data_IF_449643153551
#
_entry.id   IF_449643153551
#
_cell.length_a   1.000
_cell.length_b   1.000
_cell.length_c   1.000
_cell.angle_alpha   90.00
_cell.angle_beta   90.00
_cell.angle_gamma   90.00
#
_symmetry.space_group_name_H-M   'P 1'
#
loop_
_entity.id
_entity.type
_entity.pdbx_description
1 polymer ?
#
# COMPACT_ATOMS: atom_id res chain seq x y z
N UNK A 1 1.45 1.13 9.92
CA UNK A 1 1.11 0.25 11.15
C UNK A 1 1.95 -0.66 10.82
N UNK A 2 2.76 -0.47 10.48
CA UNK A 2 4.13 -1.89 10.01
C UNK A 2 5.41 -1.63 11.17
N UNK A 3 5.32 -1.07 12.04
CA UNK A 3 6.17 -0.92 13.27
C UNK A 3 6.76 -2.34 14.04
N UNK A 4 5.40 -3.09 13.51
CA UNK A 4 6.08 -4.54 14.59
C UNK A 4 6.65 -5.35 13.89
N UNK A 5 6.05 -5.44 12.64
CA UNK A 5 6.58 -6.20 11.44
C UNK A 5 8.29 -5.63 11.41
N UNK A 6 8.82 -4.52 11.53
CA UNK A 6 10.18 -4.14 11.96
C UNK A 6 10.76 -4.60 13.00
N UNK A 7 10.16 -4.85 14.49
CA UNK A 7 10.63 -5.50 15.48
C UNK A 7 10.89 -6.93 15.62
N UNK A 8 10.55 -7.54 14.67
CA UNK A 8 11.09 -9.20 14.91
C UNK A 8 11.71 -9.81 13.53
N UNK A 9 11.46 -8.78 12.37
CA UNK A 9 12.73 -8.60 11.46
C UNK A 9 14.16 -8.35 11.65
N UNK A 10 13.98 -7.80 12.93
CA UNK A 10 15.33 -7.14 14.02
C UNK A 10 15.62 -8.90 14.91
N UNK A 11 14.91 -9.39 14.88
CA UNK A 11 15.56 -11.39 15.69
C UNK A 11 16.28 -12.23 14.32
N UNK A 12 16.35 -10.95 13.06
CA UNK A 12 18.04 -11.43 11.99
C UNK A 12 18.29 -10.60 12.59
N UNK A 13 19.65 -10.38 13.20
CA UNK A 13 20.45 -10.04 13.11
C UNK A 13 21.86 -9.90 12.45
N UNK A 14 21.10 -10.23 11.34
CA UNK A 14 21.60 -10.87 9.91
C UNK A 14 21.04 -10.53 8.72
N UNK A 15 18.99 -9.92 8.82
CA UNK A 15 18.98 -9.42 7.44
C UNK A 15 17.95 -8.29 7.70
N UNK A 16 18.63 -6.93 7.64
CA UNK A 16 18.04 -5.12 7.74
C UNK A 16 17.48 -5.06 6.10
N UNK A 17 16.52 -5.77 5.49
CA UNK A 17 16.35 -5.92 4.38
C UNK A 17 15.14 -5.46 4.26
N UNK A 18 13.76 -4.99 4.80
CA UNK A 18 13.00 -4.20 4.64
C UNK A 18 12.99 -2.86 4.27
N UNK A 19 12.97 -3.01 2.90
CA UNK A 19 13.53 -1.44 2.62
C UNK A 19 11.89 -0.53 3.10
N UNK A 20 12.12 0.36 4.41
CA UNK A 20 11.31 0.87 4.90
C UNK A 20 11.43 2.35 4.11
N UNK A 21 11.93 2.68 3.17
CA UNK A 21 12.27 3.87 3.16
C UNK A 21 11.20 4.30 1.88
N UNK A 22 10.63 3.15 0.68
CA UNK A 22 9.63 3.52 -0.03
C UNK A 22 8.43 3.72 1.22
N UNK A 23 8.40 2.52 1.88
CA UNK A 23 6.54 2.78 2.62
C UNK A 23 6.81 4.03 3.54
N UNK A 24 7.70 4.82 3.78
CA UNK A 24 8.23 6.06 4.04
C UNK A 24 7.35 7.35 3.49
N UNK A 25 8.29 7.03 2.54
CA UNK A 25 7.67 8.24 1.29
C UNK A 25 6.21 7.78 0.67
N UNK A 26 5.81 6.67 0.49
CA UNK A 26 4.56 6.13 0.27
C UNK A 26 3.40 7.01 0.90
N UNK A 27 3.60 7.03 2.27
CA UNK A 27 2.72 7.78 3.44
C UNK A 27 3.20 8.85 3.43
N UNK A 28 4.22 9.44 2.81
CA UNK A 28 4.27 11.29 2.94
C UNK A 28 4.08 11.61 1.85
N UNK A 29 3.63 10.56 0.72
CA UNK A 29 2.76 10.66 -0.35
C UNK A 29 1.44 11.32 -0.21
N UNK A 30 1.01 10.25 0.56
CA UNK A 30 -0.33 10.66 1.11
C UNK A 30 -0.90 11.46 1.75
N UNK A 31 0.03 11.89 2.88
CA UNK A 31 -0.09 12.88 3.42
C UNK A 31 -0.08 14.15 2.85
N UNK A 32 0.37 14.14 1.96
CA UNK A 32 0.87 15.25 0.65
C UNK A 32 2.13 15.96 0.35
N UNK A 33 2.59 16.58 -0.56
CA UNK A 33 3.74 16.87 -1.20
C UNK A 33 4.69 17.74 0.00
N UNK A 34 4.22 18.39 1.04
CA UNK A 34 4.53 18.98 1.92
C UNK A 34 5.43 18.00 2.96
N UNK A 35 5.11 16.81 3.00
CA UNK A 35 5.78 15.64 3.91
C UNK A 35 6.33 14.71 3.58
N UNK A 36 6.12 14.61 1.83
CA UNK A 36 6.90 14.26 1.21
C UNK A 36 8.28 14.78 0.74
N UNK A 37 8.52 15.88 0.24
CA UNK A 37 9.18 17.23 0.62
C UNK A 37 10.20 17.21 1.67
N UNK A 38 9.53 17.49 3.17
CA UNK A 38 10.21 17.49 4.40
C UNK A 38 11.03 16.11 4.52
N UNK A 39 10.28 15.10 4.64
CA UNK A 39 10.82 13.60 4.51
C UNK A 39 12.16 13.75 3.87
N UNK A 40 12.04 13.88 2.24
CA UNK A 40 12.94 13.69 1.21
C UNK A 40 14.16 14.62 2.11
N UNK A 41 14.06 16.05 2.18
CA UNK A 41 15.02 17.12 2.78
C UNK A 41 15.46 16.86 3.96
N UNK A 42 15.35 16.02 4.82
CA UNK A 42 15.58 15.52 5.99
C UNK A 42 16.80 14.55 5.55
N UNK A 43 16.53 13.60 4.28
CA UNK A 43 17.16 12.46 4.03
C UNK A 43 18.22 12.57 3.01
N UNK A 44 17.89 13.71 2.45
CA UNK A 44 19.04 13.80 1.18
C UNK A 44 20.01 14.50 1.20
N UNK A 45 21.30 14.19 1.68
CA UNK A 45 22.23 14.11 1.75
C UNK A 45 23.29 14.30 0.92
N UNK A 46 24.23 14.77 0.55
CA UNK A 46 25.25 14.28 -0.60
C UNK A 46 25.56 12.84 -1.05
N UNK A 47 25.99 12.15 -0.25
CA UNK A 47 26.78 11.00 0.05
C UNK A 47 25.42 9.84 -0.18
N UNK A 48 23.69 10.72 -0.24
CA UNK A 48 22.70 9.20 -0.45
C UNK A 48 21.68 10.40 -1.07
N UNK A 49 22.17 11.30 -2.34
CA UNK A 49 21.66 12.01 -2.77
C UNK A 49 21.05 11.01 -4.09
N UNK A 50 21.70 10.45 -4.58
CA UNK A 50 21.15 9.63 -5.58
C UNK A 50 20.02 8.65 -4.87
N UNK A 51 20.42 7.78 -4.69
CA UNK A 51 19.23 6.24 -3.24
C UNK A 51 18.22 7.23 -3.21
N UNK A 52 17.98 8.48 -2.72
CA UNK A 52 16.89 9.36 -2.16
C UNK A 52 15.89 9.85 -3.15
N UNK A 53 16.57 10.03 -4.12
CA UNK A 53 15.51 10.21 -5.51
C UNK A 53 14.90 9.53 -6.17
N UNK A 54 15.81 8.30 -6.69
CA UNK A 54 14.90 6.96 -6.58
C UNK A 54 13.82 6.25 -6.27
N UNK A 55 13.98 6.20 -4.61
CA UNK A 55 12.86 6.25 -3.43
C UNK A 55 11.58 7.22 -3.77
N UNK A 56 11.70 8.45 -3.99
CA UNK A 56 10.59 9.03 -4.41
C UNK A 56 10.28 8.97 -5.95
N UNK A 57 11.26 8.74 -6.55
CA UNK A 57 10.61 8.76 -7.74
C UNK A 57 9.93 7.36 -7.82
N UNK A 58 10.29 6.08 -7.41
CA UNK A 58 9.71 4.85 -6.88
C UNK A 58 8.67 4.82 -6.71
N UNK A 59 7.96 6.04 -5.00
CA UNK A 59 6.97 6.03 -4.97
C UNK A 59 5.93 6.66 -5.80
N UNK A 60 6.69 7.76 -6.31
CA UNK A 60 5.81 8.53 -7.58
C UNK A 60 5.13 7.72 -8.80
N UNK A 61 6.31 6.87 -9.33
CA UNK A 61 5.57 5.80 -10.21
C UNK A 61 4.73 4.98 -10.07
N UNK A 62 4.90 4.16 -8.73
CA UNK A 62 4.28 3.21 -8.61
C UNK A 62 2.49 3.54 -8.45
N UNK A 63 2.06 4.81 -8.15
CA UNK A 63 0.94 6.10 -8.20
C UNK A 63 0.76 6.90 -9.11
N UNK A 64 1.55 6.53 -10.34
CA UNK A 64 1.34 7.49 -11.22
C UNK A 64 -0.06 7.74 -11.76
N UNK A 65 -0.93 6.70 -11.93
CA UNK A 65 -2.29 7.28 -12.35
C UNK A 65 -3.39 7.72 -11.62
N UNK A 66 -2.78 7.39 -10.35
CA UNK A 66 -3.75 8.11 -9.24
C UNK A 66 -3.18 9.45 -8.61
N UNK A 67 -1.80 9.98 -8.62
CA UNK A 67 -1.08 11.01 -8.19
C UNK A 67 -1.31 12.54 -9.81
N UNK A 68 -1.16 11.97 -10.89
CA UNK A 68 -1.08 12.55 -12.14
C UNK A 68 -2.43 12.26 -12.87
N UNK A 69 -3.16 13.06 -13.19
CA UNK A 69 -4.62 12.86 -13.69
C UNK A 69 -4.69 14.27 -14.98
N UNK A 70 -3.25 14.41 -15.68
CA UNK A 70 -3.57 15.15 -16.66
C UNK A 70 -2.23 15.00 -17.27
N UNK A 71 -1.70 15.19 -18.45
CA UNK A 71 -0.46 15.27 -19.37
C UNK A 71 0.34 16.14 -18.47
N UNK A 72 -0.07 17.27 -18.53
CA UNK A 72 0.57 18.68 -17.17
C UNK A 72 1.62 17.76 -16.68
N UNK A 73 0.88 17.76 -15.22
CA UNK A 73 1.51 16.98 -13.99
C UNK A 73 2.49 15.92 -14.35
N UNK A 74 2.12 14.88 -15.98
CA UNK A 74 3.19 14.01 -16.42
C UNK A 74 4.36 14.58 -16.35
N UNK A 75 4.28 15.23 -17.41
CA UNK A 75 5.15 16.37 -18.14
C UNK A 75 6.39 16.62 -17.24
N UNK A 76 5.72 17.22 -15.91
CA UNK A 76 6.40 17.92 -14.64
C UNK A 76 7.08 16.72 -13.87
N UNK A 77 6.39 14.98 -13.72
CA UNK A 77 7.07 14.15 -13.35
C UNK A 77 8.50 13.60 -14.37
N UNK A 78 8.13 13.70 -15.90
CA UNK A 78 9.23 13.44 -17.00
C UNK A 78 10.23 14.43 -16.75
N UNK A 79 9.94 15.42 -16.63
CA UNK A 79 11.28 16.44 -16.44
C UNK A 79 12.03 16.75 -14.92
N UNK A 80 11.40 15.87 -13.86
CA UNK A 80 11.60 15.52 -12.77
C UNK A 80 12.61 14.58 -12.85
N UNK A 81 12.11 13.52 -13.32
CA UNK A 81 13.25 12.40 -13.62
C UNK A 81 14.10 12.49 -14.23
N UNK A 82 14.40 13.55 -15.40
CA UNK A 82 15.41 13.50 -16.32
C UNK A 82 16.23 14.91 -15.93
N UNK A 83 15.97 15.46 -14.35
CA UNK A 83 16.84 16.20 -14.10
C UNK A 83 17.72 15.73 -12.85
N UNK A 84 16.94 14.70 -12.11
CA UNK A 84 17.36 13.54 -10.92
C UNK A 84 18.12 12.83 -11.54
N UNK A 85 17.66 12.06 -12.44
CA UNK A 85 18.81 10.86 -13.23
C UNK A 85 19.13 11.12 -14.77
N UNK A 86 20.12 11.38 -14.61
CA UNK A 86 21.09 11.72 -16.31
C UNK A 86 21.63 10.78 -17.06
N UNK A 87 21.28 10.47 -18.04
CA UNK A 87 21.69 8.93 -18.66
C UNK A 87 23.40 9.10 -18.53
N UNK A 88 24.02 10.26 -18.98
CA UNK A 88 25.27 10.84 -19.33
C UNK A 88 26.27 10.43 -18.05
N UNK A 89 25.54 10.63 -16.67
CA UNK A 89 25.94 10.20 -15.36
C UNK A 89 25.91 9.10 -15.12
N UNK A 90 24.75 8.16 -15.38
CA UNK A 90 23.84 6.86 -14.76
C UNK A 90 24.92 5.82 -16.19
N UNK A 91 25.76 6.26 -17.30
CA UNK A 91 26.16 5.40 -18.33
C UNK A 91 27.39 5.42 -17.93
N UNK A 92 27.99 4.74 -16.58
CA UNK A 92 29.14 4.13 -16.00
C UNK A 92 29.82 3.05 -16.08
N UNK A 93 30.37 2.72 -17.33
CA UNK A 93 30.98 1.31 -17.24
C UNK A 93 31.30 0.54 -16.09
N UNK A 94 32.01 1.52 -14.73
CA UNK A 94 32.45 1.36 -13.88
C UNK A 94 31.82 0.42 -12.55
N UNK A 95 30.76 0.57 -12.90
CA UNK A 95 29.41 0.25 -12.02
C UNK A 95 28.78 -1.14 -12.36
N UNK A 96 29.61 -2.42 -12.27
CA UNK A 96 28.69 -3.59 -12.54
C UNK A 96 27.48 -3.92 -11.98
N UNK A 97 26.85 -3.33 -11.19
CA UNK A 97 25.83 -3.46 -10.41
C UNK A 97 24.52 -2.74 -10.47
N UNK A 98 24.65 -1.51 -11.40
CA UNK A 98 23.73 -0.24 -11.09
C UNK A 98 23.01 -0.29 -12.40
N UNK A 99 21.64 -0.78 -12.11
CA UNK A 99 20.38 -0.47 -13.69
C UNK A 99 19.56 0.76 -13.20
N UNK A 100 20.01 2.17 -12.82
CA UNK A 100 19.64 2.97 -13.05
C UNK A 100 19.32 3.98 -14.21
N UNK A 101 20.48 3.54 -15.48
CA UNK A 101 20.17 4.12 -16.86
C UNK A 101 18.60 2.87 -17.06
N UNK A 102 18.43 1.43 -16.70
CA UNK A 102 17.40 0.74 -16.97
C UNK A 102 16.09 1.41 -16.47
N UNK A 103 16.34 1.49 -15.10
CA UNK A 103 15.30 2.55 -14.41
C UNK A 103 14.44 3.71 -15.16
N UNK A 104 15.62 4.49 -15.27
CA UNK A 104 15.44 5.47 -16.45
C UNK A 104 14.27 5.49 -17.28
N UNK A 105 15.21 4.60 -18.16
CA UNK A 105 14.38 3.88 -19.55
C UNK A 105 12.61 3.44 -19.27
N UNK A 106 12.85 2.99 -17.94
CA UNK A 106 11.44 2.14 -17.44
C UNK A 106 10.66 3.62 -17.20
N UNK A 107 11.08 4.35 -16.31
CA UNK A 107 10.26 5.46 -15.81
C UNK A 107 9.71 5.94 -17.04
N UNK A 108 10.89 7.22 -17.95
CA UNK A 108 10.21 7.38 -19.10
C UNK A 108 9.49 6.63 -19.81
N UNK A 109 9.41 5.64 -20.13
CA UNK A 109 8.61 4.72 -21.32
C UNK A 109 7.11 4.77 -20.64
N UNK A 110 6.59 3.79 -18.80
CA UNK A 110 5.71 3.97 -18.42
C UNK A 110 4.97 5.68 -18.76
N UNK A 111 5.70 6.58 -18.26
CA UNK A 111 5.53 8.32 -18.51
C UNK A 111 4.79 8.23 -19.84
N UNK A 112 5.64 8.23 -20.95
CA UNK A 112 5.28 8.47 -22.02
C UNK A 112 3.90 7.45 -22.60
N UNK A 113 4.03 6.32 -22.08
CA UNK A 113 3.16 5.61 -22.66
C UNK A 113 1.80 6.07 -21.68
N UNK A 114 1.68 6.54 -20.55
CA UNK A 114 0.52 6.95 -19.77
C UNK A 114 -0.08 8.68 -20.46
N UNK A 115 0.24 9.37 -21.11
CA UNK A 115 0.40 10.71 -22.21
C UNK A 115 -0.92 10.26 -22.78
N UNK A 116 -1.84 11.27 -23.09
CA UNK A 116 -2.71 11.30 -24.24
C UNK A 116 -2.45 11.93 -25.07
N UNK A 117 -1.54 12.73 -25.55
CA UNK A 117 -1.77 13.53 -26.46
C UNK A 117 -0.72 12.98 -27.28
N UNK A 118 -0.36 12.71 -28.64
CA UNK A 118 0.29 11.90 -29.29
C UNK A 118 1.38 12.57 -29.95
N UNK A 119 1.54 14.16 -30.20
CA UNK A 119 2.40 15.19 -30.17
C UNK A 119 3.37 15.42 -29.43
N UNK A 120 2.82 15.22 -28.38
CA UNK A 120 3.90 15.23 -27.02
C UNK A 120 4.66 14.14 -26.78
N UNK A 121 4.16 12.50 -27.00
CA UNK A 121 4.38 11.88 -26.87
C UNK A 121 6.28 11.75 -27.88
N UNK A 122 5.79 12.21 -29.26
CA UNK A 122 6.58 11.91 -30.22
C UNK A 122 7.93 12.75 -29.63
N UNK A 123 7.56 14.19 -28.86
CA UNK A 123 8.83 15.15 -28.86
C UNK A 123 9.18 14.27 -27.70
N UNK A 124 8.80 14.09 -26.61
CA UNK A 124 9.66 13.50 -25.26
C UNK A 124 9.85 12.43 -25.97
N UNK A 125 9.87 11.14 -27.17
CA UNK A 125 10.48 10.35 -27.63
C UNK A 125 11.71 10.95 -28.59
N UNK A 126 11.81 11.57 -28.97
CA UNK A 126 13.00 11.99 -29.81
C UNK A 126 14.17 12.99 -28.72
N UNK A 127 13.40 13.02 -27.60
CA UNK A 127 14.70 13.49 -26.64
C UNK A 127 15.46 12.51 -26.22
N UNK A 128 15.29 11.18 -26.59
CA UNK A 128 16.38 10.17 -26.94
C UNK A 128 16.22 9.46 -24.95
N UNK A 129 15.71 9.38 -24.42
CA UNK A 129 16.01 8.94 -22.68
C UNK A 129 15.02 7.78 -22.62
N UNK A 130 14.70 7.40 -23.91
CA UNK A 130 13.33 6.51 -23.64
C UNK A 130 13.63 4.98 -24.79
N UNK A 131 15.36 4.41 -24.90
CA UNK A 131 15.63 3.28 -25.21
C UNK A 131 17.24 2.92 -25.11
N UNK A 132 16.97 1.63 -24.98
CA UNK A 132 17.25 0.65 -26.37
C UNK A 132 16.45 -0.61 -25.95
N UNK A 133 15.41 -0.86 -26.65
CA UNK A 133 14.70 -2.30 -26.44
C UNK A 133 14.93 -3.54 -25.68
N UNK A 134 13.48 -3.20 -25.24
CA UNK A 134 12.46 -4.78 -24.49
C UNK A 134 11.46 -4.66 -25.53
N UNK A 135 11.78 -5.97 -26.00
CA UNK A 135 10.85 -7.22 -27.29
C UNK A 135 10.13 -7.76 -25.71
N UNK A 136 10.66 -7.58 -24.49
CA UNK A 136 10.02 -8.57 -23.61
C UNK A 136 9.01 -7.60 -22.89
N UNK A 137 7.50 -7.69 -23.47
CA UNK A 137 6.33 -7.36 -22.94
C UNK A 137 5.93 -8.08 -21.86
N UNK A 138 6.74 -8.97 -21.62
CA UNK A 138 6.18 -9.85 -20.55
C UNK A 138 6.75 -9.68 -19.53
N UNK A 139 6.89 -9.01 -19.06
CA UNK A 139 6.67 -7.73 -17.16
C UNK A 139 5.70 -6.97 -16.97
N UNK A 140 4.40 -6.55 -18.08
CA UNK A 140 3.50 -5.61 -18.27
C UNK A 140 2.07 -6.48 -17.80
N UNK A 141 2.08 -7.85 -18.26
CA UNK A 141 1.11 -8.27 -18.41
C UNK A 141 0.90 -9.64 -17.57
N UNK A 142 1.16 -9.19 -15.90
CA UNK A 142 1.11 -10.15 -15.01
C UNK A 142 0.03 -10.06 -14.03
N UNK A 143 -0.72 -8.93 -14.07
CA UNK A 143 -1.87 -8.37 -13.25
C UNK A 143 -3.51 -8.69 -13.49
N UNK A 144 -3.44 -9.42 -14.75
CA UNK A 144 -4.63 -9.02 -15.39
C UNK A 144 -5.40 -11.01 -14.89
N UNK A 145 -5.92 -10.69 -13.83
CA UNK A 145 -7.52 -11.17 -13.75
C UNK A 145 -7.64 -12.88 -13.68
N UNK A 146 -7.21 -13.01 -12.15
CA UNK A 146 -7.89 -14.75 -11.68
C UNK A 146 -9.43 -14.26 -11.29
N UNK A 147 -10.21 -13.48 -11.18
CA UNK A 147 -11.95 -13.45 -10.93
C UNK A 147 -12.51 -13.55 -11.58
N UNK A 148 -12.12 -14.39 -12.68
CA UNK A 148 -13.52 -14.84 -14.18
C UNK A 148 -14.58 -15.09 -13.49
N UNK A 149 -14.12 -16.75 -12.74
CA UNK A 149 -15.21 -17.35 -12.23
C UNK A 149 -16.58 -17.26 -11.65
N UNK A 150 -16.57 -16.18 -10.95
CA UNK A 150 -17.47 -15.38 -10.05
C UNK A 150 -18.26 -14.38 -10.56
N UNK A 151 -17.33 -13.38 -11.83
CA UNK A 151 -18.10 -12.65 -12.63
C UNK A 151 -19.26 -12.47 -12.74
N UNK A 152 -20.21 -13.78 -13.07
CA UNK A 152 -21.57 -13.50 -13.48
C UNK A 152 -22.73 -13.37 -12.12
N UNK A 153 -21.95 -13.51 -11.16
CA UNK A 153 -22.78 -13.22 -9.54
C UNK A 153 -22.75 -11.60 -9.50
N UNK A 154 -21.92 -10.72 -10.12
CA UNK A 154 -21.72 -9.45 -10.20
C UNK A 154 -22.87 -9.03 -11.03
N UNK A 155 -22.69 -9.75 -12.33
CA UNK A 155 -23.88 -9.38 -13.45
C UNK A 155 -25.36 -9.41 -13.14
N UNK A 156 -25.64 -10.77 -12.01
CA UNK A 156 -26.77 -10.95 -11.77
C UNK A 156 -27.41 -10.13 -10.78
N UNK A 157 -26.37 -9.51 -9.28
CA UNK A 157 -26.41 -8.41 -8.92
C UNK A 157 -26.79 -7.35 -9.46
N UNK A 158 -26.05 -6.82 -10.62
CA UNK A 158 -26.71 -5.71 -11.33
C UNK A 158 -27.82 -5.64 -11.76
N UNK A 159 -28.41 -6.89 -12.46
CA UNK A 159 -29.53 -7.31 -13.21
C UNK A 159 -30.70 -7.25 -12.66
N UNK A 160 -30.60 -8.15 -11.54
CA UNK A 160 -31.71 -8.86 -10.98
C UNK A 160 -31.86 -7.75 -9.35
N UNK A 161 -30.76 -7.57 -8.77
CA UNK A 161 -30.56 -7.18 -7.62
C UNK A 161 -30.40 -7.81 -6.48
N UNK A 162 -30.64 -7.46 -5.55
CA UNK A 162 -30.09 -8.50 -4.43
C UNK A 162 -30.95 -9.06 -3.86
N UNK A 163 -31.57 -10.00 -4.21
CA UNK A 163 -32.81 -11.63 -4.18
C UNK A 163 -32.22 -12.71 -2.93
N UNK A 164 -32.94 -13.43 -2.50
CA UNK A 164 -32.78 -14.29 -1.94
C UNK A 164 -32.29 -15.03 -2.33
N UNK A 165 -32.75 -15.55 -3.29
CA UNK A 165 -31.77 -16.72 -4.63
C UNK A 165 -30.33 -16.54 -4.88
N UNK A 166 -30.17 -14.79 -5.02
CA UNK A 166 -28.73 -14.37 -4.88
C UNK A 166 -28.15 -14.61 -3.96
N UNK A 167 -28.98 -14.45 -3.00
CA UNK A 167 -27.69 -14.74 -1.23
C UNK A 167 -27.65 -15.93 -1.20
N UNK A 168 -29.17 -16.79 -1.52
CA UNK A 168 -28.47 -18.12 -1.39
C UNK A 168 -27.07 -18.90 -1.85
N UNK A 169 -27.03 -18.15 -3.10
CA UNK A 169 -25.87 -18.92 -3.96
C UNK A 169 -24.92 -17.99 -3.70
N UNK A 170 -24.30 -17.13 -3.29
CA UNK A 170 -23.44 -15.91 -2.75
C UNK A 170 -23.16 -16.90 -1.52
N UNK A 171 -23.64 -17.29 -0.32
CA UNK A 171 -23.35 -17.86 0.52
C UNK A 171 -23.33 -19.43 0.60
N UNK A 172 -23.32 -19.92 -0.31
CA UNK A 172 -22.91 -21.29 -0.92
C UNK A 172 -21.75 -21.33 -1.46
N UNK A 173 -21.52 -19.88 -2.10
CA UNK A 173 -19.65 -19.87 -2.49
C UNK A 173 -18.65 -19.50 -1.33
N UNK A 174 -19.20 -18.50 -0.19
CA UNK A 174 -17.99 -18.18 0.64
C UNK A 174 -18.22 -19.14 1.49
N UNK A 175 -19.41 -20.38 1.71
CA UNK A 175 -18.83 -21.70 2.19
C UNK A 175 -18.02 -22.96 1.62
N UNK A 176 -18.08 -22.91 0.61
CA UNK A 176 -17.35 -24.51 -0.35
C UNK A 176 -16.34 -23.74 -0.80
N UNK A 177 -15.65 -22.45 -0.69
CA UNK A 177 -14.82 -21.79 -1.24
C UNK A 177 -13.19 -22.61 -1.26
N UNK A 178 -12.34 -22.72 -2.80
CA UNK A 178 -11.19 -22.81 -2.37
C UNK A 178 -10.46 -21.42 -2.84
N UNK A 179 -9.50 -21.12 -1.66
CA UNK A 179 -8.93 -19.94 -1.93
C UNK A 179 -9.40 -18.55 -1.57
N UNK A 180 -8.95 -17.40 -2.04
CA UNK A 180 -9.47 -16.25 -1.18
C UNK A 180 -10.31 -15.42 -2.82
N UNK A 181 -11.43 -14.98 -1.46
CA UNK A 181 -12.40 -14.65 -2.24
C UNK A 181 -12.43 -12.88 -2.33
N UNK A 182 -11.32 -12.04 -1.93
CA UNK A 182 -11.32 -10.91 -1.03
C UNK A 182 -11.72 -10.27 -2.07
N UNK A 183 -11.37 -10.04 -3.58
CA UNK A 183 -12.39 -9.16 -4.20
C UNK A 183 -13.51 -8.92 -4.41
N UNK A 184 -14.14 -10.29 -4.89
CA UNK A 184 -15.12 -10.78 -4.70
C UNK A 184 -16.24 -10.22 -3.86
N UNK A 185 -15.83 -10.40 -2.59
CA UNK A 185 -16.40 -10.18 -1.28
C UNK A 185 -16.72 -8.78 -1.12
N UNK A 186 -15.54 -7.83 -1.26
CA UNK A 186 -15.82 -6.06 -1.59
C UNK A 186 -16.59 -5.78 -2.14
N UNK A 187 -16.17 -6.54 -4.30
CA UNK A 187 -17.70 -5.96 -4.57
C UNK A 187 -19.11 -6.34 -4.79
N UNK A 188 -18.97 -7.93 -3.84
CA UNK A 188 -20.37 -8.01 -3.81
C UNK A 188 -21.22 -7.06 -2.76
N UNK A 189 -20.68 -6.42 -1.79
CA UNK A 189 -21.01 -5.27 -0.72
C UNK A 189 -21.11 -4.85 -1.08
N UNK A 190 -20.15 -3.68 -2.26
CA UNK A 190 -20.49 -2.43 -2.80
C UNK A 190 -21.68 -2.60 -3.87
N UNK A 191 -22.18 -3.23 -4.29
CA UNK A 191 -23.06 -3.70 -5.45
C UNK A 191 -24.69 -4.11 -4.23
N UNK A 192 -24.31 -4.41 -2.73
CA UNK A 192 -25.71 -4.40 -2.19
C UNK A 192 -26.04 -2.97 -1.62
N UNK A 193 -27.59 -2.93 -1.07
CA UNK A 193 -28.56 -2.09 -0.99
C UNK A 193 -28.08 -1.39 0.88
N UNK A 194 -27.67 -0.09 0.65
CA UNK A 194 -27.41 -0.23 2.06
C UNK A 194 -27.71 -0.86 3.35
N UNK A 195 -29.10 -0.62 3.36
CA UNK A 195 -29.98 -1.32 4.41
C UNK A 195 -29.79 -2.83 4.69
N UNK A 196 -29.43 -3.63 3.60
CA UNK A 196 -28.91 -5.13 3.67
C UNK A 196 -27.56 -5.46 3.75
N UNK A 197 -26.64 -4.39 3.77
CA UNK A 197 -24.79 -4.69 3.93
C UNK A 197 -24.42 -5.12 5.25
N UNK A 198 -25.20 -4.42 6.37
CA UNK A 198 -24.74 -5.11 7.58
C UNK A 198 -25.73 -6.71 8.25
N UNK A 199 -26.65 -6.48 7.48
CA UNK A 199 -27.32 -7.98 7.72
C UNK A 199 -26.46 -8.90 7.21
N UNK A 200 -25.81 -8.88 6.05
CA UNK A 200 -25.23 -9.68 4.96
C UNK A 200 -24.03 -10.09 5.63
N UNK A 201 -23.21 -8.82 5.90
CA UNK A 201 -21.57 -8.57 6.52
C UNK A 201 -21.96 -9.58 7.59
N UNK A 202 -22.84 -9.44 8.67
CA UNK A 202 -22.86 -10.19 9.81
C UNK A 202 -23.17 -11.63 9.82
N UNK A 203 -24.06 -12.11 8.72
CA UNK A 203 -24.68 -13.74 8.38
C UNK A 203 -23.86 -14.13 7.81
N UNK A 204 -22.89 -13.60 6.44
CA UNK A 204 -22.22 -14.78 5.67
C UNK A 204 -20.68 -14.05 5.53
N UNK A 205 -20.34 -12.95 5.93
CA UNK A 205 -18.55 -12.55 5.83
C UNK A 205 -18.14 -12.82 6.79
N UNK A 206 -18.99 -12.38 8.22
CA UNK A 206 -18.60 -12.85 9.68
C UNK A 206 -17.93 -14.31 9.79
N UNK A 207 -18.96 -14.78 9.27
CA UNK A 207 -18.74 -16.61 9.59
C UNK A 207 -17.62 -16.55 8.21
N UNK A 208 -17.54 -16.53 7.45
CA UNK A 208 -16.67 -16.29 6.38
C UNK A 208 -14.76 -16.09 6.91
N UNK A 209 -15.08 -14.91 7.30
CA UNK A 209 -13.38 -14.39 7.93
C UNK A 209 -13.18 -15.33 9.18
N UNK A 210 -14.02 -15.71 9.88
CA UNK A 210 -13.89 -16.94 11.55
C UNK A 210 -13.24 -17.36 10.72
N UNK A 211 -14.07 -18.32 9.47
CA UNK A 211 -13.71 -19.42 9.33
C UNK A 211 -12.41 -19.73 8.05
N UNK A 212 -12.09 -19.03 7.82
CA UNK A 212 -10.79 -19.19 6.86
C UNK A 212 -9.91 -18.30 7.57
N UNK A 213 -9.40 -18.00 8.67
CA UNK A 213 -8.61 -17.49 9.57
C UNK A 213 -7.05 -18.40 10.31
N UNK A 214 -7.66 -19.97 10.03
CA UNK A 214 -6.29 -20.22 10.57
C UNK A 214 -4.98 -20.39 10.77
N UNK A 215 -4.43 -19.33 9.70
CA UNK A 215 -3.18 -18.60 9.73
C UNK A 215 -3.24 -17.09 9.76
N UNK A 216 -4.62 -16.84 10.76
CA UNK A 216 -4.78 -15.35 10.96
C UNK A 216 -5.36 -14.44 9.89
N UNK A 217 -5.28 -13.60 9.78
CA UNK A 217 -6.29 -12.65 8.63
C UNK A 217 -5.91 -11.32 7.79
N UNK A 218 -4.04 -11.93 8.47
CA UNK A 218 -3.39 -11.71 7.29
C UNK A 218 -3.43 -12.43 6.02
N UNK A 219 -3.71 -13.63 5.88
CA UNK A 219 -3.97 -14.68 5.25
C UNK A 219 -5.32 -14.11 3.84
N UNK A 220 -4.83 -14.76 2.95
CA UNK A 220 -6.32 -15.20 2.33
C UNK A 220 -7.11 -13.17 2.16
N UNK A 221 -6.74 -12.84 2.14
CA UNK A 221 -6.86 -10.99 1.72
C UNK A 221 -8.08 -10.71 2.88
N UNK A 222 -8.29 -11.45 3.98
CA UNK A 222 -9.17 -10.96 4.97
C UNK A 222 -8.74 -9.73 5.57
N UNK A 223 -7.90 -9.16 6.18
CA UNK A 223 -7.37 -7.66 6.93
C UNK A 223 -8.21 -6.65 5.60
N UNK A 224 -7.75 -7.03 4.13
CA UNK A 224 -8.38 -6.06 3.01
C UNK A 224 -9.59 -6.15 3.28
N UNK A 225 -10.54 -7.34 3.79
CA UNK A 225 -11.76 -7.69 3.78
C UNK A 225 -12.58 -6.54 4.52
N UNK A 226 -12.11 -6.66 5.58
CA UNK A 226 -12.29 -6.36 6.91
C UNK A 226 -12.01 -4.68 6.87
N UNK A 227 -10.85 -4.27 6.19
CA UNK A 227 -10.49 -2.81 6.34
C UNK A 227 -11.28 -1.90 4.94
N UNK A 228 -11.89 -2.23 4.26
CA UNK A 228 -13.02 -1.70 3.15
C UNK A 228 -14.43 -1.57 3.81
N UNK A 229 -14.87 -3.12 4.56
CA UNK A 229 -15.81 -2.92 5.22
C UNK A 229 -16.59 -2.60 6.44
N UNK A 230 -15.50 -2.81 7.66
CA UNK A 230 -15.48 -2.36 8.60
C UNK A 230 -16.37 -1.10 9.07
N UNK A 231 -16.72 -0.73 8.74
CA UNK A 231 -17.82 0.67 9.03
C UNK A 231 -19.31 0.10 9.00
N UNK A 232 -19.40 -0.86 8.64
CA UNK A 232 -20.57 -1.22 8.81
C UNK A 232 -20.69 -2.52 9.76
N UNK A 233 -19.52 -2.86 10.33
CA UNK A 233 -20.03 -3.78 11.77
C UNK A 233 -20.34 -3.65 12.91
N UNK A 234 -21.04 -4.18 13.50
CA UNK A 234 -21.34 -4.04 15.00
C UNK A 234 -20.75 -4.48 16.18
N UNK A 235 -21.26 -4.43 17.12
CA UNK A 235 -20.30 -4.83 18.55
C UNK A 235 -20.08 -6.43 18.39
N UNK A 236 -21.42 -7.01 17.62
CA UNK A 236 -21.19 -8.62 17.82
C UNK A 236 -19.89 -9.33 16.85
N UNK A 237 -19.97 -8.48 15.58
CA UNK A 237 -19.25 -8.82 15.03
C UNK A 237 -17.55 -8.16 15.03
N UNK A 238 -17.50 -7.35 15.96
CA UNK A 238 -15.81 -7.36 16.83
C UNK A 238 -15.94 -8.43 17.40
N UNK A 239 -16.72 -8.38 18.48
CA UNK A 239 -16.37 -9.58 19.39
C UNK A 239 -16.39 -10.47 18.81
N UNK A 240 -16.80 -11.15 17.49
CA UNK A 240 -16.47 -12.43 16.66
C UNK A 240 -15.29 -12.62 16.49
N UNK A 241 -14.47 -11.59 15.65
CA UNK A 241 -13.23 -11.42 15.27
C UNK A 241 -12.61 -11.58 16.21
N UNK A 242 -12.63 -11.00 17.45
CA UNK A 242 -11.31 -10.60 18.63
C UNK A 242 -11.45 -11.91 19.20
N UNK A 243 -12.98 -12.73 19.77
CA UNK A 243 -12.86 -14.24 20.51
C UNK A 243 -12.17 -15.39 19.29
N UNK A 244 -12.31 -15.18 18.11
CA UNK A 244 -11.52 -15.94 16.88
C UNK A 244 -10.26 -16.35 17.12
N UNK A 245 -9.62 -14.53 16.90
CA UNK A 245 -8.30 -14.48 17.51
C UNK A 245 -7.73 -15.08 18.50
N UNK A 246 -8.00 -14.68 19.72
CA UNK A 246 -7.77 -15.23 20.91
C UNK A 246 -8.12 -17.18 21.28
N UNK A 247 -9.06 -17.59 20.63
CA UNK A 247 -9.25 -18.81 20.65
C UNK A 247 -8.47 -19.98 19.65
N UNK A 248 -8.41 -19.37 18.42
CA UNK A 248 -6.74 -19.59 18.00
C UNK A 248 -6.00 -19.98 18.57
N UNK A 249 -5.46 -19.06 19.37
CA UNK A 249 -3.68 -19.11 19.99
C UNK A 249 -4.35 -20.49 21.37
N UNK A 250 -5.40 -20.48 21.75
CA UNK A 250 -5.64 -21.37 22.89
C UNK A 250 -5.78 -22.83 22.21
N UNK A 251 -5.88 -22.91 21.07
CA UNK A 251 -6.02 -24.40 20.57
C UNK A 251 -4.91 -24.83 20.22
N UNK A 252 -3.67 -23.69 20.10
CA UNK A 252 -1.98 -24.82 19.41
C UNK A 252 -1.27 -24.51 20.73
N UNK A 253 -1.41 -25.76 21.33
CA UNK A 253 0.03 -25.70 22.60
C UNK A 253 1.57 -25.53 22.00
N UNK A 254 2.38 -24.36 22.17
CA UNK A 254 3.93 -24.69 21.76
C UNK A 254 4.22 -24.24 20.13
N UNK A 255 3.40 -23.54 19.61
CA UNK A 255 3.42 -22.82 18.25
C UNK A 255 3.20 -21.70 18.29
N UNK A 256 4.92 -21.09 18.04
CA UNK A 256 5.16 -19.74 18.00
C UNK A 256 4.74 -18.77 17.16
N UNK A 257 4.49 -19.58 15.93
CA UNK A 257 4.36 -19.40 14.56
C UNK A 257 2.32 -18.39 15.36
N UNK A 258 1.66 -19.22 16.04
CA UNK A 258 0.35 -18.43 16.12
C UNK A 258 0.58 -17.43 17.52
N UNK A 259 1.26 -17.36 17.86
CA UNK A 259 1.56 -15.89 19.00
C UNK A 259 2.14 -14.51 17.39
N UNK A 260 2.48 -14.96 16.57
CA UNK A 260 2.73 -13.82 16.01
C UNK A 260 1.59 -13.26 15.28
N UNK A 261 0.36 -14.41 15.27
CA UNK A 261 -0.67 -13.88 13.80
C UNK A 261 -1.44 -13.20 15.34
N UNK A 262 -1.70 -13.91 16.17
CA UNK A 262 -2.29 -13.14 17.27
C UNK A 262 -2.02 -11.49 17.56
N UNK A 263 -0.78 -11.76 17.71
CA UNK A 263 -0.38 -10.17 17.73
C UNK A 263 -1.07 -9.33 16.17
N UNK A 264 -0.53 -9.72 15.39
CA UNK A 264 -0.61 -8.95 13.83
C UNK A 264 -2.38 -8.51 14.04
N UNK A 265 -3.08 -9.70 14.25
CA UNK A 265 -5.10 -9.67 14.13
C UNK A 265 -5.34 -8.92 15.60
N UNK A 266 -4.65 -8.65 16.18
CA UNK A 266 -5.21 -8.05 17.77
C UNK A 266 -4.90 -6.49 17.42
N UNK A 267 -3.42 -6.15 16.92
CA UNK A 267 -3.65 -5.07 16.42
C UNK A 267 -3.92 -3.95 15.40
N UNK A 268 -4.11 -5.01 13.86
CA UNK A 268 -5.79 -4.23 12.93
C UNK A 268 -6.94 -4.46 13.31
N UNK A 269 -7.26 -5.76 14.01
CA UNK A 269 -9.02 -5.18 14.91
C UNK A 269 -8.89 -4.31 15.30
N UNK A 270 -7.81 -3.85 16.58
CA UNK A 270 -7.76 -2.69 17.42
C UNK A 270 -8.04 -1.64 16.69
N UNK A 271 -6.84 -1.19 15.95
CA UNK A 271 -7.56 -0.43 14.99
C UNK A 271 -8.44 0.34 14.26
N UNK A 272 -9.08 -0.81 13.53
CA UNK A 272 -10.52 -0.75 12.76
C UNK A 272 -11.16 -0.79 13.74
N UNK A 273 -11.54 -1.11 14.88
CA UNK A 273 -12.45 -1.23 15.98
C UNK A 273 -12.33 0.32 16.61
N UNK A 274 -10.92 0.82 16.79
CA UNK A 274 -11.08 2.18 17.58
C UNK A 274 -11.27 3.50 15.92
N UNK A 275 -11.17 2.97 14.81
CA UNK A 275 -11.51 3.99 13.85
C UNK A 275 -13.00 3.93 13.60
N UNK A 276 -14.16 3.12 13.66
CA UNK A 276 -15.34 3.00 13.75
C UNK A 276 -15.76 3.91 14.80
N UNK A 277 -15.31 3.35 16.28
CA UNK A 277 -16.15 3.39 17.17
C UNK A 277 -15.32 4.49 18.41
N UNK A 278 -14.02 4.81 18.32
CA UNK A 278 -13.02 5.85 18.61
C UNK A 278 -12.42 6.21 18.28
N UNK A 279 -13.00 7.06 17.52
CA UNK A 279 -12.13 7.84 16.25
C UNK A 279 -10.82 8.95 17.29
N UNK A 280 -11.77 9.70 17.95
CA UNK A 280 -11.51 10.27 19.26
C UNK A 280 -10.38 10.43 19.57
N UNK A 281 -9.74 8.95 20.18
CA UNK A 281 -8.45 8.23 20.44
C UNK A 281 -7.66 8.07 19.43
N UNK A 282 -8.04 8.26 18.27
CA UNK A 282 -6.41 7.29 17.37
C UNK A 282 -5.53 7.79 17.90
N UNK A 283 -5.12 9.42 18.09
CA UNK A 283 -3.84 9.86 18.35
C UNK A 283 -3.49 9.15 19.50
N UNK A 284 -4.38 8.89 21.23
CA UNK A 284 -3.90 8.54 21.79
C UNK A 284 -3.33 7.05 22.00
N UNK A 285 -4.12 6.17 20.88
CA UNK A 285 -3.34 5.13 20.88
C UNK A 285 -2.70 4.71 20.30
N UNK A 286 -2.04 6.13 18.73
CA UNK A 286 -0.79 6.25 18.12
C UNK A 286 0.11 6.42 19.15
N UNK A 287 0.06 7.13 19.88
CA UNK A 287 0.93 7.78 21.40
C UNK A 287 1.34 6.61 22.08
N UNK A 288 0.25 5.71 22.64
CA UNK A 288 0.97 4.69 23.50
C UNK A 288 1.34 3.82 23.19
N UNK A 289 1.14 3.47 21.82
CA UNK A 289 1.69 2.26 20.91
C UNK A 289 2.89 2.29 20.66
N UNK A 290 3.29 3.61 19.99
CA UNK A 290 4.76 4.24 20.20
C UNK A 290 5.57 4.17 21.42
N UNK A 291 5.10 4.64 22.17
CA UNK A 291 5.99 4.64 23.81
C UNK A 291 6.39 2.73 23.92
N UNK A 292 5.08 2.20 23.84
CA UNK A 292 5.63 0.72 23.69
C UNK A 292 6.75 -0.03 22.92
N UNK A 293 6.48 0.36 21.92
CA UNK A 293 7.93 -0.22 20.68
C UNK A 293 9.09 0.58 21.16
N UNK A 294 8.98 2.17 21.07
CA UNK A 294 9.81 2.72 22.00
C UNK A 294 10.79 1.94 23.26
N UNK A 295 10.02 1.57 24.09
CA UNK A 295 10.34 1.26 25.11
C UNK A 295 11.34 -0.01 25.10
N UNK A 296 10.42 -1.41 23.81
CA UNK A 296 11.19 -2.31 23.64
C UNK A 296 12.69 -2.30 22.90
N UNK A 297 12.13 -1.60 22.32
CA UNK A 297 13.71 -1.59 21.37
C UNK A 297 14.83 -0.75 22.32
N UNK A 298 14.55 0.30 23.26
CA UNK A 298 15.24 0.29 24.00
C UNK A 298 15.57 -0.19 24.86
N UNK A 299 14.75 -1.46 25.51
CA UNK A 299 15.14 -2.25 26.77
C UNK A 299 16.43 -3.11 27.28
N UNK A 300 17.01 -3.06 25.34
CA UNK A 300 18.70 -3.68 25.26
C UNK A 300 19.63 -2.62 25.63
N UNK A 301 19.39 -1.47 25.88
CA UNK A 301 20.46 -0.25 25.76
C UNK A 301 21.39 -0.41 24.45
N UNK A 302 20.98 -1.37 23.37
CA UNK A 302 21.76 -1.77 22.28
C UNK A 302 21.52 -0.69 21.28
N UNK A 303 20.66 0.45 21.12
CA UNK A 303 20.37 0.53 20.09
C UNK A 303 19.88 2.20 20.81
N UNK A 304 21.21 3.64 20.24
CA UNK A 304 20.35 4.57 20.13
C UNK A 304 19.32 5.76 19.40
N UNK A 305 18.51 6.46 19.60
CA UNK A 305 17.72 6.79 19.04
C UNK A 305 18.00 8.51 19.16
N UNK A 306 17.91 8.62 17.70
CA UNK A 306 17.78 9.85 17.52
C UNK A 306 16.11 10.68 17.57
N UNK A 307 16.25 11.79 17.70
CA UNK A 307 15.08 12.57 16.96
C UNK A 307 15.62 13.66 15.90
N UNK A 308 14.40 13.22 15.09
CA UNK A 308 15.18 14.15 13.92
C UNK A 308 13.37 15.48 13.74
N UNK A 309 13.93 16.55 13.61
CA UNK A 309 12.98 17.81 13.34
C UNK A 309 12.70 17.80 11.96
N UNK A 310 11.62 17.09 11.69
CA UNK A 310 10.76 17.06 10.09
C UNK A 310 10.36 18.95 9.89
N UNK A 311 10.92 19.55 8.91
CA UNK A 311 10.69 21.00 8.86
C UNK A 311 9.59 21.07 7.64
N UNK A 312 8.62 21.14 7.67
CA UNK A 312 7.58 21.29 6.39
C UNK A 312 7.25 22.29 6.21
N UNK A 313 7.41 22.51 4.88
CA UNK A 313 7.40 23.86 3.92
C UNK A 313 5.51 24.13 3.97
N UNK A 314 4.64 25.11 4.71
CA UNK A 314 3.48 24.76 4.16
C UNK A 314 2.97 25.96 2.75
N UNK A 315 4.55 26.37 2.00
CA UNK A 315 4.26 26.76 0.37
C UNK A 315 3.88 25.56 -0.48
N UNK A 316 4.18 24.01 -0.05
CA UNK A 316 4.69 23.15 -0.61
C UNK A 316 2.45 22.10 -0.87
N UNK A 317 1.64 22.91 -1.31
CA UNK A 317 0.84 21.95 -1.38
C UNK A 317 0.42 21.12 -2.44
N UNK A 318 0.97 21.07 -3.52
CA UNK A 318 0.41 20.57 -5.03
C UNK A 318 2.09 19.76 -5.50
N UNK A 319 2.00 18.94 -6.11
CA UNK A 319 2.84 18.69 -7.02
C UNK A 319 3.57 19.43 -7.95
N UNK A 320 3.06 20.50 -8.58
CA UNK A 320 3.69 21.84 -9.06
C UNK A 320 4.49 22.78 -8.43
N UNK A 321 4.23 23.31 -7.03
CA UNK A 321 5.01 23.81 -5.95
C UNK A 321 6.36 22.14 -5.82
N UNK A 322 6.01 21.43 -5.18
CA UNK A 322 7.34 20.66 -4.81
C UNK A 322 8.33 20.73 -6.14
N UNK A 323 8.08 20.41 -7.49
CA UNK A 323 8.29 20.35 -8.88
C UNK A 323 9.36 21.63 -8.52
N UNK A 324 8.72 23.33 -7.99
CA UNK A 324 9.03 24.31 -8.53
C UNK A 324 10.16 24.71 -7.61
N UNK A 325 10.26 23.54 -6.32
CA UNK A 325 11.25 24.03 -5.32
C UNK A 325 12.65 23.44 -5.45
N UNK A 326 12.14 22.28 -6.14
CA UNK A 326 12.73 21.16 -6.39
C UNK A 326 13.79 21.40 -7.77
N UNK A 327 13.72 21.99 -8.60
CA UNK A 327 13.94 22.44 -10.47
C UNK A 327 13.90 23.70 -10.46
N UNK A 328 13.25 24.99 -9.50
CA UNK A 328 13.25 25.97 -9.57
C UNK A 328 12.10 26.59 -10.71
N UNK A 329 12.46 27.58 -11.19
CA UNK A 329 11.79 28.24 -12.80
C UNK A 329 11.82 27.70 -13.85
N UNK A 330 12.63 26.28 -14.04
CA UNK A 330 13.20 26.19 -14.97
C UNK A 330 11.85 25.04 -15.97
N UNK A 331 10.64 25.46 -15.35
CA UNK A 331 9.35 24.23 -15.73
C UNK A 331 8.86 25.28 -17.10
#
# INVERSE_FOLDING_TARGET
MNLLTLCDYANEIGDNRVNVDDALFDVACELGFKYLDALFELKNTPDNLTYWRQEVLSVLYDKIDKLFTNDDQRILLYKLTNAWLKAEIENNEHRPYNNELETLYDYNHRLIDSISDADIKTELIANGNCTPNMKDADYLHSHEKKDEQYSYILDRLDTEGYTVENEKEIAGILMYHNGSLYSLIIEIVEHLPDQSKKEFISKYVIPYLVSDSDYGFRSHGQMYIIGQIYTCFDIYDWKELFDNAFQRVSKVRNDLDYFYYLNDDIEFLALHFYFQNHSDKIVQLFMDRSKMHFSFILSSNAILIEHQHINVDEKINTFDDFIKKQLGDIC
#
